data_IF_039062541021
#
_entry.id   IF_039062541021
#
_cell.length_a   1.000
_cell.length_b   1.000
_cell.length_c   1.000
_cell.angle_alpha   90.00
_cell.angle_beta   90.00
_cell.angle_gamma   90.00
#
_symmetry.space_group_name_H-M   'P 1'
#
loop_
_entity.id
_entity.type
_entity.pdbx_description
1 polymer ?
#
# COMPACT_ATOMS: atom_id res chain seq x y z
N UNK A 1 6.64 -14.22 2.70
CA UNK A 1 5.41 -13.07 2.96
C UNK A 1 4.91 -12.98 4.37
N UNK A 2 3.68 -13.76 5.19
CA UNK A 2 3.05 -13.87 6.14
C UNK A 2 3.90 -13.04 7.62
N UNK A 3 5.21 -13.79 7.70
CA UNK A 3 6.13 -13.86 8.78
C UNK A 3 6.86 -12.77 8.42
N UNK A 4 7.14 -12.10 7.39
CA UNK A 4 7.84 -10.75 6.66
C UNK A 4 6.92 -9.64 7.61
N UNK A 5 5.87 -9.78 6.96
CA UNK A 5 4.43 -8.53 7.28
C UNK A 5 4.53 -8.86 8.84
N UNK A 6 4.54 -9.83 9.31
CA UNK A 6 4.53 -9.92 11.08
C UNK A 6 5.95 -8.81 11.87
N UNK A 7 6.77 -9.00 10.95
CA UNK A 7 8.04 -8.32 11.75
C UNK A 7 8.10 -6.94 11.57
N UNK A 8 6.93 -6.14 10.94
CA UNK A 8 6.94 -4.63 10.81
C UNK A 8 7.94 -4.06 10.11
N UNK A 9 9.12 -4.65 9.57
CA UNK A 9 9.89 -4.63 8.70
C UNK A 9 9.32 -3.74 7.39
N UNK A 10 9.12 -2.71 7.22
CA UNK A 10 8.06 -1.96 5.76
C UNK A 10 9.13 -1.64 4.50
N UNK A 11 10.84 -1.36 4.96
CA UNK A 11 11.26 -1.56 4.02
C UNK A 11 11.99 -2.85 3.26
N UNK A 12 11.76 -3.62 4.44
CA UNK A 12 12.12 -5.05 3.88
C UNK A 12 11.16 -5.68 3.28
N UNK A 13 9.81 -5.63 3.24
CA UNK A 13 8.71 -5.68 2.36
C UNK A 13 8.42 -5.57 1.36
N UNK A 14 8.42 -3.87 1.04
CA UNK A 14 8.81 -3.13 0.13
C UNK A 14 9.79 -3.65 -1.12
N UNK A 15 11.43 -4.48 -0.63
CA UNK A 15 12.35 -4.48 -1.47
C UNK A 15 11.68 -6.22 -1.63
N UNK A 16 11.16 -7.14 -0.58
CA UNK A 16 10.41 -7.90 -1.07
C UNK A 16 9.79 -8.54 -2.11
N UNK A 17 8.76 -7.19 -2.29
CA UNK A 17 7.55 -6.94 -3.16
C UNK A 17 7.75 -6.83 -5.09
N UNK A 18 9.45 -5.73 -4.35
CA UNK A 18 9.56 -5.75 -6.03
C UNK A 18 10.61 -6.22 -6.69
N UNK A 19 11.24 -7.62 -5.48
CA UNK A 19 11.86 -8.37 -5.72
C UNK A 19 11.09 -10.01 -6.57
N UNK A 20 10.18 -10.04 -5.81
CA UNK A 20 9.28 -11.00 -6.16
C UNK A 20 8.44 -11.02 -7.16
N UNK A 21 8.19 -9.96 -8.04
CA UNK A 21 7.40 -9.88 -8.70
C UNK A 21 6.19 -10.41 -8.93
N UNK A 22 5.44 -10.77 -8.02
CA UNK A 22 4.21 -11.61 -8.02
C UNK A 22 3.12 -10.37 -7.97
N UNK A 23 1.61 -11.03 -8.58
CA UNK A 23 0.48 -10.26 -8.46
C UNK A 23 0.23 -10.21 -7.12
N UNK A 24 0.16 -11.20 -6.01
CA UNK A 24 -0.65 -11.85 -4.60
C UNK A 24 0.21 -11.25 -3.84
N UNK A 25 1.76 -11.05 -4.10
CA UNK A 25 2.73 -10.55 -3.19
C UNK A 25 2.78 -8.91 -3.11
N UNK A 26 2.35 -8.45 -4.42
CA UNK A 26 2.03 -7.06 -4.47
C UNK A 26 1.11 -6.32 -3.77
N UNK A 27 -0.26 -7.40 -4.27
CA UNK A 27 -1.54 -7.37 -3.07
C UNK A 27 -0.97 -7.31 -2.00
N UNK A 28 -0.33 -7.97 -1.09
CA UNK A 28 -0.62 -8.56 0.19
C UNK A 28 0.39 -7.24 0.34
N UNK A 29 1.50 -6.72 -0.03
CA UNK A 29 1.93 -5.51 0.18
C UNK A 29 1.65 -4.05 0.50
N UNK A 30 0.73 -3.84 -0.85
CA UNK A 30 -0.06 -2.71 -0.27
C UNK A 30 -1.18 -3.02 1.29
N UNK A 31 -1.63 -4.15 0.95
CA UNK A 31 -3.30 -3.97 2.04
C UNK A 31 -1.98 -4.02 3.29
N UNK A 32 -0.54 -4.17 3.31
CA UNK A 32 0.07 -4.08 4.59
C UNK A 32 0.28 -2.39 4.88
N UNK A 33 0.45 -1.85 3.48
CA UNK A 33 1.19 -0.83 3.83
C UNK A 33 -0.39 0.27 3.90
N UNK A 34 -1.49 -0.01 3.77
CA UNK A 34 -2.80 0.59 3.98
C UNK A 34 -2.95 0.52 5.30
N UNK A 35 -2.61 0.17 6.19
CA UNK A 35 -2.30 -0.10 7.85
C UNK A 35 -1.24 0.69 8.64
N UNK A 36 -0.47 0.75 7.80
CA UNK A 36 0.16 2.05 8.40
C UNK A 36 -0.28 3.53 8.45
N UNK A 37 0.72 4.56 8.70
CA UNK A 37 0.16 5.85 8.67
C UNK A 37 0.91 6.59 7.39
N UNK A 38 -0.05 6.15 6.21
CA UNK A 38 0.38 6.27 5.11
C UNK A 38 0.04 7.96 5.05
N UNK A 39 -1.16 8.16 5.90
CA UNK A 39 -1.86 9.68 5.28
C UNK A 39 -0.93 10.60 5.57
N UNK A 40 0.16 10.84 6.26
CA UNK A 40 0.97 11.95 6.49
C UNK A 40 2.63 11.27 6.01
N UNK A 41 1.98 10.32 5.05
CA UNK A 41 3.61 9.83 3.97
C UNK A 41 3.34 9.68 2.61
N UNK A 42 3.61 10.78 1.84
CA UNK A 42 2.87 10.79 0.37
C UNK A 42 3.73 9.38 -0.52
N UNK A 43 5.10 9.08 0.45
CA UNK A 43 6.27 7.91 -0.02
C UNK A 43 5.31 6.71 -0.08
N UNK A 44 4.60 6.32 0.96
CA UNK A 44 3.95 5.33 1.52
C UNK A 44 2.46 5.34 0.57
N UNK A 45 2.27 6.39 0.14
CA UNK A 45 1.14 6.61 -0.43
C UNK A 45 1.47 6.24 -2.17
N UNK A 46 2.17 6.99 -2.96
CA UNK A 46 2.89 5.70 -3.99
C UNK A 46 2.95 4.31 -3.73
N UNK A 47 3.87 4.00 -2.97
CA UNK A 47 4.21 2.32 -2.85
C UNK A 47 2.56 1.50 -3.01
N UNK A 48 1.79 2.35 -2.38
CA UNK A 48 0.29 1.89 -2.19
C UNK A 48 -0.39 1.62 -3.76
N UNK A 49 -0.18 2.43 -4.12
CA UNK A 49 -0.33 2.64 -5.51
C UNK A 49 -0.26 1.86 -6.31
N UNK A 50 1.35 2.12 -6.57
CA UNK A 50 1.99 0.87 -7.13
C UNK A 50 1.98 -0.26 -7.24
N UNK A 51 1.78 -1.02 -6.21
CA UNK A 51 1.99 -2.48 -5.89
C UNK A 51 0.42 -2.98 -5.99
N UNK A 52 -0.79 -1.74 -5.96
CA UNK A 52 -1.88 -1.88 -6.42
C UNK A 52 -2.03 -2.26 -7.89
N UNK A 53 -1.51 -1.33 -8.87
CA UNK A 53 -0.92 -1.34 -9.90
C UNK A 53 -0.68 -2.11 -10.40
N UNK A 54 0.26 -3.15 -10.04
CA UNK A 54 1.58 -4.09 -10.15
C UNK A 54 0.63 -5.31 -10.06
N UNK A 55 -0.31 -5.23 -9.30
CA UNK A 55 -1.12 -6.64 -8.94
C UNK A 55 -2.30 -6.83 -9.69
N UNK A 56 -2.82 -5.84 -10.49
CA UNK A 56 -4.18 -5.56 -11.16
C UNK A 56 -5.22 -5.27 -10.27
N UNK A 57 -4.71 -4.87 -9.20
CA UNK A 57 -6.30 -5.05 -7.88
C UNK A 57 -7.11 -3.86 -8.03
N UNK A 58 -7.70 -3.64 -9.13
CA UNK A 58 -8.38 -2.19 -9.77
C UNK A 58 -9.21 -2.18 -8.27
N UNK A 59 -9.87 -3.11 -7.83
CA UNK A 59 -10.83 -2.56 -6.84
C UNK A 59 -10.22 -2.24 -5.46
N UNK A 60 -8.79 -2.59 -5.18
CA UNK A 60 -8.26 -2.21 -3.71
C UNK A 60 -7.77 -0.74 -3.75
N UNK A 61 -7.22 -0.37 -5.62
CA UNK A 61 -6.92 1.29 -5.91
C UNK A 61 -8.23 2.19 -5.79
N UNK A 62 -8.93 1.25 -6.31
CA UNK A 62 -10.90 2.60 -6.02
C UNK A 62 -10.72 2.80 -4.71
N UNK A 63 -10.55 1.84 -3.78
CA UNK A 63 -11.21 2.05 -2.40
C UNK A 63 -9.68 2.79 -1.43
N UNK A 64 -8.69 3.01 -2.31
CA UNK A 64 -7.85 3.40 -1.79
C UNK A 64 -7.36 4.73 -2.03
N UNK A 65 -8.45 5.44 -3.25
CA UNK A 65 -8.27 6.32 -3.73
C UNK A 65 -9.48 7.13 -2.91
N UNK A 66 -10.80 6.48 -2.50
CA UNK A 66 -11.69 6.83 -1.90
C UNK A 66 -11.13 7.33 -0.79
N UNK A 67 -10.40 6.65 0.05
CA UNK A 67 -9.86 7.35 1.11
C UNK A 67 -8.94 8.32 1.12
N UNK A 68 -8.24 8.32 0.24
CA UNK A 68 -7.37 9.51 0.07
C UNK A 68 -8.14 10.86 0.02
N UNK A 69 -9.26 10.84 -0.98
CA UNK A 69 -10.19 11.67 -0.76
C UNK A 69 -10.87 12.45 0.60
N UNK A 70 -11.32 11.30 1.57
CA UNK A 70 -11.55 11.41 3.03
C UNK A 70 -10.67 12.30 3.32
N UNK A 71 -9.50 11.82 3.29
CA UNK A 71 -8.38 12.45 4.51
C UNK A 71 -8.27 14.19 4.11
N UNK A 72 -8.25 14.29 2.21
CA UNK A 72 -8.32 15.53 1.68
C UNK A 72 -9.53 16.62 2.10
N UNK A 73 -10.07 16.25 2.53
CA UNK A 73 -11.48 16.62 2.86
C UNK A 73 -12.15 16.98 4.23
N UNK A 74 -11.50 16.11 5.37
CA UNK A 74 -11.28 16.21 6.46
C UNK A 74 -9.80 17.44 6.96
N UNK A 75 -9.04 17.63 5.89
CA UNK A 75 -7.91 18.41 5.96
C UNK A 75 -8.44 20.13 5.40
N UNK A 76 -9.59 20.16 4.79
CA UNK A 76 -10.27 21.32 4.95
C UNK A 76 -11.18 21.80 5.42
N UNK A 77 -11.31 21.32 7.06
CA UNK A 77 -12.57 21.77 7.61
C UNK A 77 -11.54 22.39 8.63
#
# INVERSE_FOLDING_TARGET
>A
MRALLKSGDTQKVILFANTARDKDIYRMAGNYLQNLNWKENAQLMRQIEAFYLKAGAVDLLANFYEACAQVLDINRL
#
